data_IF_098686489825
#
_entry.id   IF_098686489825
#
_cell.length_a   1.000
_cell.length_b   1.000
_cell.length_c   1.000
_cell.angle_alpha   90.00
_cell.angle_beta   90.00
_cell.angle_gamma   90.00
#
_symmetry.space_group_name_H-M   'P 1'
#
loop_
_entity.id
_entity.type
_entity.pdbx_description
1 polymer ?
#
# COMPACT_ATOMS: atom_id res chain seq x y z
N UNK A 1 -8.95 -14.84 13.92
CA UNK A 1 -8.99 -13.63 14.93
C UNK A 1 -7.70 -12.94 14.16
N UNK A 2 -8.30 -11.86 13.49
CA UNK A 2 -7.20 -10.83 12.91
C UNK A 2 -6.01 -10.37 14.04
N UNK A 3 -4.81 -10.43 13.44
CA UNK A 3 -4.14 -9.73 14.46
C UNK A 3 -4.05 -8.05 14.18
N UNK A 4 -4.07 -7.42 15.07
CA UNK A 4 -4.40 -6.30 15.16
C UNK A 4 -2.93 -5.50 15.24
N UNK A 5 -2.23 -5.15 13.93
CA UNK A 5 -0.73 -4.36 14.13
C UNK A 5 -0.51 -3.59 15.45
N UNK A 6 -2.01 -2.68 15.50
CA UNK A 6 -1.36 -1.55 16.68
C UNK A 6 -1.03 -2.50 17.47
N UNK A 7 -2.03 -3.94 17.97
CA UNK A 7 -1.72 -4.38 19.46
C UNK A 7 -0.04 -5.16 19.84
N UNK A 8 0.57 -5.59 18.63
CA UNK A 8 1.37 -6.19 18.28
C UNK A 8 2.59 -5.33 18.43
N UNK A 9 2.47 -4.41 18.02
CA UNK A 9 3.65 -2.99 17.58
C UNK A 9 3.51 -2.96 19.07
N UNK A 10 2.64 -2.32 20.01
CA UNK A 10 2.33 -1.58 21.47
C UNK A 10 2.70 -2.86 22.16
N UNK A 11 3.02 -4.04 22.16
CA UNK A 11 3.54 -5.24 22.81
C UNK A 11 4.60 -5.66 22.57
N UNK A 12 5.56 -5.35 21.44
CA UNK A 12 6.89 -5.21 21.48
C UNK A 12 7.64 -3.92 21.81
N UNK A 13 7.07 -2.09 21.47
CA UNK A 13 7.41 -1.32 22.32
C UNK A 13 7.35 -1.03 23.37
N UNK A 14 5.93 -1.81 24.15
CA UNK A 14 6.09 -2.24 26.13
C UNK A 14 6.93 -2.81 26.42
N UNK A 15 7.18 -4.24 25.70
CA UNK A 15 8.36 -5.21 25.91
C UNK A 15 9.46 -4.92 25.98
N UNK A 16 10.26 -4.31 25.11
CA UNK A 16 11.43 -3.62 24.85
C UNK A 16 12.05 -2.58 25.87
N UNK A 17 10.50 -1.38 26.09
CA UNK A 17 11.15 -0.79 26.93
C UNK A 17 10.69 -0.82 28.33
N UNK A 18 10.12 -2.16 28.40
CA UNK A 18 9.96 -2.72 30.53
C UNK A 18 11.71 -3.78 30.39
N UNK A 19 11.90 -4.43 29.13
CA UNK A 19 13.30 -5.00 29.55
C UNK A 19 14.30 -3.59 29.94
N UNK A 20 14.24 -2.89 28.81
CA UNK A 20 15.32 -1.26 28.82
C UNK A 20 15.83 -0.94 29.84
N UNK A 21 13.97 -1.23 30.94
CA UNK A 21 14.42 0.00 32.41
C UNK A 21 15.05 -0.79 32.91
N UNK A 22 14.33 -2.54 33.11
CA UNK A 22 15.03 -3.12 34.23
C UNK A 22 16.35 -3.44 33.77
N UNK A 23 16.91 -3.61 32.68
CA UNK A 23 18.46 -3.59 32.27
C UNK A 23 18.96 -2.02 32.92
N UNK A 24 18.81 -1.40 32.40
CA UNK A 24 19.50 0.21 32.91
C UNK A 24 19.25 0.39 34.61
N UNK A 25 18.21 0.02 35.30
CA UNK A 25 18.08 0.11 36.73
C UNK A 25 19.06 -1.25 37.55
N UNK A 26 19.17 -1.78 36.96
CA UNK A 26 20.26 -2.82 37.37
C UNK A 26 21.54 -2.26 37.07
N UNK A 27 22.14 -1.68 36.19
CA UNK A 27 23.66 -1.13 35.67
C UNK A 27 23.27 0.20 36.69
N UNK A 28 22.27 0.69 36.94
CA UNK A 28 22.33 1.80 37.43
C UNK A 28 23.03 1.66 38.96
N UNK A 29 21.85 1.00 39.35
CA UNK A 29 22.26 0.63 40.97
C UNK A 29 23.11 -0.50 41.18
N UNK A 30 24.19 -1.28 40.28
CA UNK A 30 25.54 -1.04 40.29
C UNK A 30 26.62 -0.74 40.42
N UNK A 31 26.25 0.35 39.43
CA UNK A 31 27.20 1.30 39.09
C UNK A 31 27.17 2.21 40.45
N UNK A 32 26.01 2.84 41.05
CA UNK A 32 25.91 3.54 42.13
C UNK A 32 26.73 3.25 43.48
N UNK A 33 26.37 1.34 43.59
CA UNK A 33 26.92 1.14 44.69
C UNK A 33 28.56 0.93 44.72
N UNK A 34 29.55 0.96 43.58
CA UNK A 34 30.45 0.61 42.91
C UNK A 34 31.21 2.11 43.04
N UNK A 35 30.67 3.44 42.90
CA UNK A 35 31.10 4.68 43.02
C UNK A 35 31.10 5.51 44.05
N UNK A 36 29.91 4.53 44.76
CA UNK A 36 30.14 5.44 46.45
C UNK A 36 31.14 4.66 47.34
N UNK A 37 31.78 3.43 46.92
CA UNK A 37 32.96 2.93 47.61
C UNK A 37 34.04 4.13 47.17
N UNK A 38 34.16 4.41 46.32
CA UNK A 38 35.28 5.29 45.77
C UNK A 38 35.32 6.93 47.19
N UNK A 39 33.97 6.70 46.66
CA UNK A 39 33.55 8.24 47.23
C UNK A 39 33.57 8.59 48.37
N UNK A 40 33.34 7.37 49.12
CA UNK A 40 33.26 7.45 51.36
C UNK A 40 35.16 7.10 51.63
N UNK A 41 35.52 6.45 50.47
CA UNK A 41 37.07 6.29 51.21
C UNK A 41 37.90 8.06 50.59
N UNK A 42 37.71 8.13 49.55
CA UNK A 42 38.23 9.61 49.71
C UNK A 42 37.92 10.95 50.41
N UNK A 43 36.51 10.43 51.16
CA UNK A 43 36.30 11.43 51.73
C UNK A 43 36.90 10.99 53.58
N UNK A 44 37.02 9.67 54.27
CA UNK A 44 37.64 9.63 55.20
C UNK A 44 39.30 9.65 55.07
N UNK A 45 39.22 10.06 53.48
CA UNK A 45 41.04 10.32 53.77
C UNK A 45 41.25 11.54 53.99
N UNK A 46 40.20 12.63 53.19
CA UNK A 46 40.54 14.12 53.32
C UNK A 46 39.83 14.53 54.88
N UNK A 47 38.85 13.69 55.67
CA UNK A 47 38.91 13.89 57.02
C UNK A 47 40.29 13.37 58.03
N UNK A 48 40.52 12.61 57.77
CA UNK A 48 42.58 11.95 58.62
C UNK A 48 43.25 12.72 57.94
N UNK A 49 43.00 13.69 56.85
CA UNK A 49 44.26 14.60 56.79
C UNK A 49 43.69 16.00 57.59
N UNK A 50 42.75 16.08 57.53
CA UNK A 50 42.25 17.53 58.20
C UNK A 50 42.57 17.40 59.99
N UNK A 51 42.01 16.23 60.56
CA UNK A 51 42.69 15.50 61.46
C UNK A 51 44.54 15.62 61.98
N UNK A 52 44.98 15.80 61.06
CA UNK A 52 46.43 15.57 61.29
C UNK A 52 47.19 16.88 61.17
N UNK A 53 46.30 17.77 60.34
CA UNK A 53 46.48 19.35 59.87
C UNK A 53 46.14 19.81 61.31
N UNK A 54 44.73 20.12 61.56
CA UNK A 54 44.72 20.41 63.09
C UNK A 54 45.09 20.12 63.96
N UNK A 55 45.96 19.39 64.14
CA UNK A 55 46.99 18.86 65.34
C UNK A 55 48.43 19.53 65.11
N UNK A 56 48.72 19.60 63.82
CA UNK A 56 50.16 20.08 63.50
C UNK A 56 49.94 21.77 63.86
N UNK A 57 48.87 22.23 63.58
CA UNK A 57 48.74 23.83 63.75
C UNK A 57 48.78 24.24 65.08
N UNK A 58 48.10 23.47 66.10
CA UNK A 58 47.91 24.01 67.08
C UNK A 58 48.40 22.87 68.25
N UNK A 59 49.70 23.24 68.16
CA UNK A 59 51.12 22.87 69.40
C UNK A 59 50.88 22.81 70.52
N UNK A 60 49.96 23.76 71.01
CA UNK A 60 49.58 24.27 72.23
C UNK A 60 48.86 22.77 73.42
N UNK A 61 47.85 22.24 72.40
CA UNK A 61 47.33 21.10 73.08
C UNK A 61 47.75 19.91 73.39
N UNK A 62 49.11 19.81 73.66
CA UNK A 62 49.88 18.92 74.06
C UNK A 62 50.10 19.22 75.34
N UNK A 63 49.57 20.27 76.27
CA UNK A 63 49.58 20.30 77.92
C UNK A 63 48.31 20.36 78.55
N UNK A 64 47.31 20.38 77.57
CA UNK A 64 46.11 19.78 78.29
C UNK A 64 45.63 18.44 78.10
N UNK A 65 45.76 18.10 79.35
CA UNK A 65 45.36 16.97 79.87
C UNK A 65 43.63 16.00 80.00
N UNK A 66 42.73 17.21 79.45
CA UNK A 66 41.82 17.26 80.03
C UNK A 66 41.10 18.24 78.32
N UNK A 67 41.11 17.39 77.19
CA UNK A 67 40.10 17.83 76.18
C UNK A 67 38.61 17.15 76.57
N UNK A 68 37.90 18.16 76.70
CA UNK A 68 36.65 17.98 76.72
C UNK A 68 35.98 16.67 75.39
N UNK A 69 35.87 15.62 76.83
CA UNK A 69 35.29 14.62 75.79
C UNK A 69 33.94 14.84 75.43
N UNK A 70 33.31 14.69 74.19
CA UNK A 70 32.18 15.13 74.13
C UNK A 70 31.71 14.10 74.54
N UNK A 71 30.49 14.14 75.85
CA UNK A 71 29.79 13.73 76.10
C UNK A 71 28.35 13.06 75.58
N UNK A 72 28.11 14.66 74.48
CA UNK A 72 27.04 14.51 73.68
C UNK A 72 27.13 14.16 72.15
N UNK A 73 27.32 13.01 71.78
CA UNK A 73 27.53 12.49 70.87
C UNK A 73 26.26 11.81 69.92
N UNK A 74 25.41 12.39 69.06
CA UNK A 74 24.70 11.94 68.46
C UNK A 74 24.79 10.44 68.04
N UNK A 75 23.68 9.70 68.60
CA UNK A 75 23.63 7.93 68.17
C UNK A 75 24.25 8.00 66.72
N UNK A 76 23.87 8.98 65.84
CA UNK A 76 24.31 9.18 64.22
C UNK A 76 25.18 9.65 63.86
N UNK A 77 26.30 9.32 64.41
CA UNK A 77 27.86 9.83 64.67
C UNK A 77 28.23 9.51 62.89
N UNK A 78 27.86 9.80 61.69
CA UNK A 78 28.66 8.63 60.46
C UNK A 78 29.87 8.42 60.01
N UNK A 79 30.89 9.45 61.05
CA UNK A 79 32.43 9.57 60.88
C UNK A 79 33.06 9.44 62.08
N UNK A 80 33.62 8.22 62.71
CA UNK A 80 34.45 7.99 63.86
C UNK A 80 35.96 8.60 63.61
N UNK A 81 36.29 9.48 64.08
CA UNK A 81 37.95 9.98 64.40
C UNK A 81 38.51 10.21 65.26
N UNK A 82 39.80 9.45 65.09
CA UNK A 82 40.30 9.57 66.41
C UNK A 82 41.90 9.74 66.39
N UNK A 83 43.02 10.43 67.17
CA UNK A 83 44.27 10.24 66.94
C UNK A 83 45.03 10.13 67.96
N UNK A 84 46.68 9.66 67.65
CA UNK A 84 47.01 9.48 68.35
C UNK A 84 48.76 9.74 67.96
N UNK A 85 49.59 10.09 68.74
CA UNK A 85 50.83 10.32 68.57
C UNK A 85 51.67 9.06 68.28
N UNK A 86 52.67 9.38 67.62
CA UNK A 86 53.41 7.68 66.82
C UNK A 86 54.25 6.59 67.72
N UNK A 87 54.12 7.35 69.00
CA UNK A 87 54.31 6.34 70.07
C UNK A 87 52.77 5.79 70.80
N UNK A 88 51.75 5.90 69.85
CA UNK A 88 50.36 5.33 70.28
C UNK A 88 49.70 5.84 71.74
N UNK A 89 50.06 6.87 71.90
CA UNK A 89 49.01 7.66 73.31
C UNK A 89 48.29 8.52 72.21
N UNK A 90 47.15 7.80 72.67
CA UNK A 90 45.83 8.51 72.19
C UNK A 90 45.56 9.98 72.65
N UNK A 91 45.31 10.84 71.96
CA UNK A 91 45.33 12.51 71.61
C UNK A 91 43.56 12.84 71.76
N UNK A 92 42.71 12.18 70.76
CA UNK A 92 41.20 12.54 70.65
C UNK A 92 40.58 11.13 70.02
N UNK A 93 39.60 10.94 70.51
CA UNK A 93 38.45 10.25 70.01
C UNK A 93 36.93 10.75 69.96
N UNK A 94 36.55 10.81 68.63
CA UNK A 94 34.84 11.69 68.38
C UNK A 94 34.13 11.02 69.11
N UNK A 95 34.38 9.08 69.13
CA UNK A 95 33.09 9.14 70.31
C UNK A 95 33.59 7.83 70.97
N UNK A 96 33.43 8.10 71.87
CA UNK A 96 34.32 7.37 73.03
C UNK A 96 33.78 5.79 73.09
N UNK A 97 32.55 5.49 72.54
CA UNK A 97 31.95 4.01 72.60
C UNK A 97 32.68 3.06 71.45
N UNK A 98 33.09 3.95 70.42
CA UNK A 98 33.78 2.73 69.22
C UNK A 98 35.09 3.51 69.17
N UNK A 99 36.14 2.50 70.08
CA UNK A 99 37.48 2.23 69.58
C UNK A 99 38.27 1.27 68.75
N UNK A 100 38.44 2.10 67.65
CA UNK A 100 39.25 1.19 66.60
C UNK A 100 40.64 0.88 67.27
N UNK A 101 41.30 -0.38 66.81
CA UNK A 101 42.65 -0.35 67.58
C UNK A 101 43.63 0.44 66.89
N UNK A 102 44.61 0.97 67.45
CA UNK A 102 45.88 1.99 66.50
C UNK A 102 46.65 1.29 65.78
N UNK A 103 46.15 1.78 64.55
CA UNK A 103 46.81 1.17 63.04
C UNK A 103 48.11 2.11 62.81
N UNK A 104 49.58 2.08 63.01
CA UNK A 104 50.17 3.27 62.51
C UNK A 104 50.79 2.75 61.01
N UNK A 105 50.14 2.08 60.18
CA UNK A 105 49.98 1.88 58.79
C UNK A 105 49.24 2.58 57.97
N UNK A 106 49.87 3.15 57.37
CA UNK A 106 49.24 4.19 56.20
C UNK A 106 48.19 3.72 55.16
N UNK A 107 47.45 3.88 55.20
CA UNK A 107 46.06 3.85 53.86
C UNK A 107 44.48 3.13 54.22
N UNK A 108 44.47 2.41 53.55
CA UNK A 108 42.99 1.78 54.07
C UNK A 108 43.10 0.71 54.87
N UNK A 109 42.00 0.08 55.74
CA UNK A 109 41.87 -1.25 56.21
C UNK A 109 40.75 -1.57 57.14
N UNK A 110 40.43 -2.60 57.07
CA UNK A 110 38.91 -3.01 57.44
C UNK A 110 39.00 -3.86 58.66
N UNK A 111 39.47 -3.25 60.00
CA UNK A 111 38.93 -4.46 60.70
C UNK A 111 37.50 -4.56 61.52
N UNK A 112 37.41 -5.40 62.16
CA UNK A 112 36.02 -5.80 62.63
C UNK A 112 35.94 -5.41 64.00
N UNK A 113 35.47 -4.46 64.68
CA UNK A 113 35.06 -3.99 65.95
C UNK A 113 33.51 -4.67 66.65
N UNK A 114 33.45 -5.04 67.04
CA UNK A 114 31.83 -5.04 68.20
C UNK A 114 31.26 -6.13 67.35
N UNK A 115 31.34 -7.03 66.14
CA UNK A 115 31.00 -7.54 65.44
C UNK A 115 30.79 -6.82 64.17
N UNK A 116 31.26 -5.47 63.92
CA UNK A 116 30.99 -4.97 62.48
C UNK A 116 32.12 -4.91 61.78
N UNK A 117 31.98 -4.61 60.72
CA UNK A 117 33.24 -4.06 59.74
C UNK A 117 33.51 -2.64 59.29
N UNK A 118 34.39 -1.70 59.90
CA UNK A 118 34.53 -0.66 59.40
C UNK A 118 35.58 -0.62 58.42
N UNK A 119 34.98 0.75 57.87
CA UNK A 119 36.34 1.07 56.51
C UNK A 119 37.33 2.14 57.21
N UNK A 120 38.65 1.88 57.59
CA UNK A 120 39.09 2.94 58.12
C UNK A 120 40.08 3.91 57.46
N UNK A 121 40.25 5.05 57.16
CA UNK A 121 41.27 5.63 56.39
C UNK A 121 42.49 6.02 57.25
N UNK A 122 43.71 5.32 57.53
CA UNK A 122 44.85 6.05 58.09
C UNK A 122 45.76 6.97 58.14
N UNK A 123 46.20 8.43 58.59
CA UNK A 123 46.90 9.29 57.81
C UNK A 123 48.43 8.90 58.49
N UNK A 124 49.25 9.42 58.25
CA UNK A 124 50.46 9.20 59.63
C UNK A 124 51.57 10.60 59.12
N UNK A 125 51.27 11.77 59.61
CA UNK A 125 52.45 12.99 59.46
C UNK A 125 52.83 13.84 60.58
N UNK A 126 54.10 13.88 60.57
CA UNK A 126 54.73 14.96 60.97
C UNK A 126 54.34 14.75 63.02
N UNK A 127 54.58 13.38 63.06
CA UNK A 127 54.55 12.94 64.47
C UNK A 127 53.41 12.13 65.01
N UNK A 128 51.98 12.51 64.15
CA UNK A 128 50.49 12.42 64.74
C UNK A 128 50.08 11.31 63.58
N UNK A 129 49.36 10.43 64.02
CA UNK A 129 48.68 8.98 63.40
C UNK A 129 47.03 9.50 63.30
N UNK A 130 46.89 9.59 62.66
CA UNK A 130 44.62 10.30 62.61
C UNK A 130 44.10 8.78 61.78
N UNK A 131 43.06 8.27 62.46
CA UNK A 131 41.90 7.94 61.91
C UNK A 131 40.46 8.36 61.29
N UNK A 132 40.05 7.94 60.19
CA UNK A 132 38.81 8.20 60.09
C UNK A 132 38.16 7.06 59.79
N UNK A 133 36.58 6.42 60.62
CA UNK A 133 36.07 5.45 60.07
C UNK A 133 34.88 5.68 60.02
N UNK A 134 34.39 4.72 59.37
CA UNK A 134 32.98 4.34 58.72
C UNK A 134 32.32 2.90 58.72
N UNK A 135 30.91 2.89 59.25
CA UNK A 135 30.58 1.36 59.45
C UNK A 135 30.28 1.00 58.01
N UNK A 136 30.52 -0.27 58.13
CA UNK A 136 29.70 -1.05 56.50
C UNK A 136 28.41 -1.26 56.23
N UNK A 137 27.12 -1.17 57.61
CA UNK A 137 26.05 -0.87 57.86
C UNK A 137 25.50 0.42 57.03
N UNK A 138 26.17 1.52 57.51
CA UNK A 138 26.17 3.21 57.56
C UNK A 138 26.58 3.56 55.80
N UNK A 139 27.72 3.16 55.30
CA UNK A 139 27.62 2.66 53.48
C UNK A 139 26.63 2.00 52.86
N UNK A 140 26.32 1.09 53.20
CA UNK A 140 25.41 0.55 52.54
C UNK A 140 23.94 0.54 52.39
N UNK A 141 23.86 1.62 53.84
CA UNK A 141 22.15 2.35 53.61
C UNK A 141 22.45 3.40 52.82
N UNK A 142 23.02 4.50 53.13
CA UNK A 142 23.10 5.61 52.23
C UNK A 142 23.66 5.12 50.61
N UNK A 143 24.10 3.95 50.30
CA UNK A 143 24.49 4.07 48.89
C UNK A 143 23.18 3.23 48.43
N UNK A 144 22.08 2.76 49.47
CA UNK A 144 20.68 1.98 48.89
C UNK A 144 20.23 3.09 49.14
N UNK A 145 20.05 3.95 49.75
CA UNK A 145 19.02 5.12 49.67
C UNK A 145 18.96 5.97 48.13
N UNK A 146 20.62 6.17 48.06
CA UNK A 146 21.11 6.90 46.54
C UNK A 146 20.45 5.95 45.60
N UNK A 147 20.29 4.61 45.72
CA UNK A 147 20.27 3.93 44.18
C UNK A 147 18.83 3.66 43.99
N UNK A 148 17.95 3.89 45.16
CA UNK A 148 16.39 3.73 45.36
C UNK A 148 16.07 4.95 44.51
N UNK A 149 16.48 6.32 45.26
CA UNK A 149 16.22 7.51 44.64
C UNK A 149 16.47 7.67 43.16
N UNK A 150 17.70 7.39 42.71
CA UNK A 150 18.10 7.17 41.30
C UNK A 150 17.08 6.30 40.46
N UNK A 151 16.84 5.35 40.99
CA UNK A 151 16.16 3.77 39.98
C UNK A 151 14.68 4.52 40.48
N UNK A 152 14.03 5.13 41.45
CA UNK A 152 12.84 5.70 41.01
C UNK A 152 12.64 6.64 39.94
N UNK A 153 13.74 7.61 39.80
CA UNK A 153 13.58 8.89 39.07
C UNK A 153 13.79 8.12 37.71
N UNK A 154 14.56 6.98 37.25
CA UNK A 154 14.74 6.52 36.01
C UNK A 154 13.35 6.11 35.60
N UNK A 155 12.42 4.94 36.45
CA UNK A 155 11.29 4.32 36.26
C UNK A 155 10.14 5.06 35.73
N UNK A 156 9.99 6.73 36.67
CA UNK A 156 9.27 7.38 36.51
C UNK A 156 9.56 8.19 34.91
N UNK A 157 11.00 8.45 34.19
CA UNK A 157 11.18 8.66 33.39
C UNK A 157 10.54 8.07 32.44
N UNK A 158 11.23 6.70 32.69
CA UNK A 158 10.79 5.60 31.33
C UNK A 158 9.59 5.43 31.31
N UNK A 159 8.85 5.68 32.29
CA UNK A 159 7.28 5.74 32.31
C UNK A 159 6.41 6.70 31.55
N UNK A 160 6.87 7.69 31.77
CA UNK A 160 6.38 9.11 31.31
C UNK A 160 6.80 8.77 29.59
N UNK A 161 8.03 9.05 29.26
CA UNK A 161 8.50 8.71 27.57
C UNK A 161 7.80 7.43 26.90
N UNK A 162 7.32 6.08 28.07
CA UNK A 162 6.64 4.87 27.44
C UNK A 162 4.78 5.90 27.16
N UNK A 163 4.44 6.26 27.84
CA UNK A 163 3.20 6.61 27.68
C UNK A 163 2.88 8.00 26.36
N UNK A 164 4.10 9.03 27.14
CA UNK A 164 4.11 9.94 25.36
C UNK A 164 4.17 8.82 24.02
N UNK A 165 5.19 8.22 24.04
CA UNK A 165 5.25 6.91 22.51
C UNK A 165 3.83 6.20 22.20
N UNK A 166 2.69 6.10 23.24
CA UNK A 166 1.98 5.05 23.00
C UNK A 166 1.36 6.12 22.69
N UNK A 167 0.28 7.16 23.08
CA UNK A 167 -0.31 8.10 22.85
C UNK A 167 0.16 8.77 21.82
N UNK A 168 1.44 9.17 20.74
CA UNK A 168 1.83 9.93 19.71
C UNK A 168 1.47 8.19 19.00
N UNK A 169 2.48 7.30 18.92
CA UNK A 169 1.37 6.44 17.98
C UNK A 169 0.14 5.99 17.92
N UNK A 170 -1.02 6.09 18.46
CA UNK A 170 -2.61 5.94 18.64
C UNK A 170 -2.61 6.84 17.81
N UNK A 171 -2.42 8.39 17.71
CA UNK A 171 -2.57 9.66 17.16
C UNK A 171 -2.39 9.65 15.66
N UNK A 172 -0.92 8.98 15.64
CA UNK A 172 -0.38 8.89 14.60
C UNK A 172 -1.74 7.60 13.49
N UNK A 173 -1.83 6.76 14.09
CA UNK A 173 -2.50 5.80 13.57
C UNK A 173 -4.59 6.07 13.12
N UNK A 174 -4.50 6.82 13.87
CA UNK A 174 -5.69 7.44 14.13
C UNK A 174 -6.70 7.55 12.49
N UNK A 175 -5.76 8.31 11.25
CA UNK A 175 -6.70 8.39 10.44
C UNK A 175 -6.49 6.99 9.43
N UNK A 176 -5.95 5.92 9.41
CA UNK A 176 -5.81 4.69 8.62
C UNK A 176 -7.10 4.49 9.60
N UNK A 177 -7.22 3.95 10.75
CA UNK A 177 -8.36 3.34 11.44
C UNK A 177 -10.06 4.31 10.82
N UNK A 178 -9.85 5.28 10.27
CA UNK A 178 -11.19 6.56 10.37
C UNK A 178 -11.15 6.13 8.47
N UNK A 179 -9.77 5.57 7.36
CA UNK A 179 -10.29 5.28 6.39
C UNK A 179 -10.49 3.56 5.76
N UNK A 180 -10.67 2.90 6.85
CA UNK A 180 -10.67 1.64 7.17
C UNK A 180 -12.41 1.57 7.47
N UNK A 181 -12.97 2.49 8.63
CA UNK A 181 -14.23 2.63 8.65
C UNK A 181 -15.09 3.14 7.34
N UNK A 182 -14.59 4.41 6.89
CA UNK A 182 -15.12 4.80 6.28
C UNK A 182 -15.59 3.73 4.50
N UNK A 183 -14.19 3.03 4.50
CA UNK A 183 -14.30 1.65 3.30
C UNK A 183 -15.40 0.79 3.81
N UNK A 184 -15.26 0.90 5.24
CA UNK A 184 -16.06 -0.84 5.74
C UNK A 184 -17.41 0.34 5.32
N UNK A 185 -17.99 0.93 5.98
CA UNK A 185 -19.25 1.58 6.23
C UNK A 185 -19.81 1.63 4.82
N UNK A 186 -18.78 1.79 3.21
CA UNK A 186 -19.71 2.48 2.03
C UNK A 186 -20.50 0.88 1.65
N UNK A 187 -21.63 1.26 1.00
CA UNK A 187 -22.54 0.20 0.15
C UNK A 187 -21.70 -0.37 -0.79
N UNK A 188 -21.72 -0.93 -1.64
CA UNK A 188 -21.18 -2.03 -2.75
C UNK A 188 -21.42 -0.65 -4.04
N UNK A 189 -22.18 0.29 -3.85
CA UNK A 189 -22.58 0.93 -4.92
C UNK A 189 -22.26 2.92 -5.19
N UNK A 190 -21.34 2.63 -3.78
CA UNK A 190 -20.77 4.48 -3.27
C UNK A 190 -19.21 4.24 -3.42
N UNK A 191 -18.96 4.66 -4.87
CA UNK A 191 -17.73 4.28 -5.51
C UNK A 191 -17.01 6.05 -5.44
N UNK A 192 -17.58 6.61 -4.39
CA UNK A 192 -17.20 7.95 -4.04
C UNK A 192 -15.82 8.02 -3.51
N UNK A 193 -14.66 9.28 -3.94
CA UNK A 193 -13.48 8.83 -3.51
C UNK A 193 -13.16 9.32 -1.90
N UNK A 194 -12.48 8.37 -1.79
CA UNK A 194 -12.03 8.80 0.07
C UNK A 194 -11.54 9.88 0.41
N UNK A 195 -12.42 10.66 1.46
CA UNK A 195 -11.78 12.29 1.61
C UNK A 195 -11.52 12.10 2.89
N UNK A 196 -10.31 12.43 3.41
CA UNK A 196 -9.33 12.17 4.58
C UNK A 196 -8.80 13.71 5.23
N UNK A 197 -9.75 14.41 6.09
CA UNK A 197 -9.11 16.39 6.80
C UNK A 197 -7.42 15.88 6.83
N UNK A 198 -7.09 15.18 7.73
CA UNK A 198 -5.78 15.45 7.92
C UNK A 198 -4.93 13.89 8.05
N UNK A 199 -4.41 13.24 6.68
CA UNK A 199 -3.69 12.32 6.33
C UNK A 199 -2.26 13.22 6.45
N UNK A 200 -1.31 11.87 6.47
CA UNK A 200 0.18 12.25 7.42
C UNK A 200 0.36 11.84 5.68
N UNK A 201 1.55 12.54 5.04
CA UNK A 201 1.99 12.64 3.53
C UNK A 201 2.44 11.32 3.21
N UNK A 202 2.46 9.80 4.17
CA UNK A 202 3.28 8.41 4.18
C UNK A 202 2.21 8.20 3.69
N UNK A 203 0.50 8.25 3.86
CA UNK A 203 -0.50 7.42 3.24
C UNK A 203 -1.38 8.41 2.04
N UNK A 204 -0.68 9.22 1.80
CA UNK A 204 -1.21 10.18 0.55
C UNK A 204 -1.49 9.09 -0.98
N UNK A 205 -0.23 8.27 -0.79
CA UNK A 205 0.40 7.51 -2.09
C UNK A 205 -1.08 6.41 -1.96
N UNK A 206 -1.22 5.80 -0.97
CA UNK A 206 -2.19 4.54 -0.70
C UNK A 206 -3.60 5.09 -1.13
N UNK A 207 -4.06 6.37 -0.89
CA UNK A 207 -5.16 6.76 -1.01
C UNK A 207 -5.42 7.30 -2.38
N UNK A 208 -4.61 7.76 -3.13
CA UNK A 208 -4.44 8.34 -4.25
C UNK A 208 -4.54 7.15 -5.11
N UNK A 209 -4.11 5.84 -4.91
CA UNK A 209 -4.11 4.53 -5.66
C UNK A 209 -5.76 3.79 -5.81
N UNK A 210 -6.03 4.21 -4.06
CA UNK A 210 -7.51 3.94 -3.71
C UNK A 210 -8.49 4.48 -4.67
N UNK A 211 -8.49 5.58 -4.78
CA UNK A 211 -9.47 6.60 -5.34
C UNK A 211 -9.10 6.09 -6.44
N UNK A 212 -8.08 5.86 -7.52
CA UNK A 212 -8.00 5.67 -8.63
C UNK A 212 -8.80 4.65 -9.35
N UNK A 213 -8.51 3.63 -8.07
CA UNK A 213 -9.46 2.15 -8.49
C UNK A 213 -10.66 1.91 -8.33
N UNK A 214 -11.07 3.13 -7.22
CA UNK A 214 -12.59 3.38 -7.24
C UNK A 214 -13.11 4.02 -8.53
N UNK A 215 -12.49 5.05 -9.09
CA UNK A 215 -12.94 5.68 -10.06
C UNK A 215 -12.89 4.79 -11.36
N UNK A 216 -12.14 4.39 -11.51
CA UNK A 216 -12.21 3.09 -12.31
C UNK A 216 -13.27 2.19 -12.98
N UNK A 217 -13.06 1.64 -11.12
CA UNK A 217 -14.39 0.63 -11.00
C UNK A 217 -16.00 1.39 -11.26
N UNK A 218 -16.19 2.92 -10.98
CA UNK A 218 -17.21 3.52 -11.00
C UNK A 218 -17.77 3.77 -12.44
N UNK A 219 -16.63 4.24 -13.51
CA UNK A 219 -16.34 3.88 -15.07
C UNK A 219 -16.99 2.86 -15.42
N UNK A 220 -16.39 1.34 -15.09
CA UNK A 220 -16.71 0.18 -15.43
C UNK A 220 -18.19 -0.45 -14.98
N UNK A 221 -18.56 0.09 -14.04
CA UNK A 221 -19.99 -0.02 -13.89
C UNK A 221 -21.11 0.75 -13.98
N UNK A 222 -20.91 2.19 -14.62
CA UNK A 222 -21.52 2.95 -15.17
C UNK A 222 -21.56 2.71 -16.78
N UNK A 223 -20.27 2.22 -17.64
CA UNK A 223 -20.36 1.58 -18.58
C UNK A 223 -21.48 0.35 -18.51
N UNK A 224 -21.34 -0.73 -17.83
CA UNK A 224 -22.21 -1.94 -17.59
C UNK A 224 -23.79 -1.58 -17.45
N UNK A 225 -24.05 -0.40 -16.80
CA UNK A 225 -25.60 -0.06 -16.01
C UNK A 225 -25.89 0.43 -17.61
N UNK A 226 -25.33 1.24 -18.38
CA UNK A 226 -25.41 1.66 -19.76
C UNK A 226 -25.78 0.71 -20.79
N UNK A 227 -24.59 -0.46 -20.76
CA UNK A 227 -24.87 -1.59 -21.74
C UNK A 227 -26.10 -2.40 -21.27
N UNK A 228 -26.89 -2.63 -20.29
CA UNK A 228 -27.57 -3.60 -19.71
C UNK A 228 -29.37 -2.80 -20.22
N UNK A 229 -29.08 -1.07 -20.12
CA UNK A 229 -30.23 -0.60 -20.37
C UNK A 229 -30.34 0.01 -21.95
N UNK A 230 -29.78 -0.19 -22.44
CA UNK A 230 -29.61 -0.45 -24.10
C UNK A 230 -29.64 -1.23 -25.02
N UNK A 231 -29.18 -2.58 -24.23
CA UNK A 231 -29.60 -3.93 -24.67
C UNK A 231 -30.95 -4.11 -24.20
N UNK A 232 -31.59 -3.86 -23.42
CA UNK A 232 -32.98 -4.13 -23.30
C UNK A 232 -33.72 -3.41 -24.15
N UNK A 233 -33.34 -2.43 -24.11
CA UNK A 233 -34.04 -1.12 -25.76
C UNK A 233 -34.04 -1.68 -26.68
N UNK A 234 -32.81 -2.31 -27.04
CA UNK A 234 -32.61 -3.03 -28.38
C UNK A 234 -33.41 -4.44 -28.57
N UNK A 235 -33.43 -4.92 -27.55
CA UNK A 235 -34.16 -5.81 -27.39
C UNK A 235 -35.87 -6.04 -27.21
N UNK A 236 -36.29 -5.31 -26.44
CA UNK A 236 -37.89 -4.51 -26.55
C UNK A 236 -38.68 -4.28 -27.90
N UNK A 237 -37.95 -3.90 -28.98
CA UNK A 237 -38.25 -3.00 -30.35
C UNK A 237 -38.30 -4.89 -30.75
N UNK A 238 -37.19 -5.73 -31.46
CA UNK A 238 -37.53 -6.40 -32.10
C UNK A 238 -39.05 -7.54 -31.75
N UNK A 239 -38.74 -7.62 -30.55
CA UNK A 239 -39.71 -8.53 -29.90
C UNK A 239 -41.18 -8.00 -29.92
N UNK A 240 -41.20 -6.33 -29.93
CA UNK A 240 -43.01 -5.72 -30.37
C UNK A 240 -43.33 -6.48 -31.92
N UNK A 241 -42.05 -6.12 -32.65
CA UNK A 241 -42.24 -6.46 -34.04
C UNK A 241 -42.73 -8.13 -34.01
N UNK A 242 -41.94 -9.16 -33.69
CA UNK A 242 -42.53 -10.04 -33.69
C UNK A 242 -44.18 -10.21 -32.83
N UNK A 243 -44.10 -10.10 -32.29
CA UNK A 243 -45.88 -9.77 -31.19
C UNK A 243 -46.65 -9.57 -32.55
N UNK A 244 -46.55 -8.38 -33.16
CA UNK A 244 -47.26 -7.56 -34.17
C UNK A 244 -47.49 -8.80 -35.15
N UNK A 245 -46.12 -8.99 -36.03
CA UNK A 245 -46.15 -10.08 -37.23
C UNK A 245 -47.28 -11.27 -36.96
N UNK A 246 -46.81 -11.90 -35.49
CA UNK A 246 -47.73 -13.10 -34.96
C UNK A 246 -49.13 -12.76 -35.08
N UNK A 247 -49.79 -11.19 -34.73
CA UNK A 247 -51.31 -10.70 -34.40
C UNK A 247 -51.15 -11.04 -36.04
N UNK A 248 -50.63 -10.28 -37.34
CA UNK A 248 -50.88 -10.13 -38.53
C UNK A 248 -51.43 -11.54 -38.78
N UNK A 249 -50.26 -12.60 -38.79
CA UNK A 249 -50.03 -14.67 -38.96
C UNK A 249 -51.51 -14.60 -38.74
N UNK A 250 -52.08 -14.10 -37.44
CA UNK A 250 -53.32 -15.18 -36.79
C UNK A 250 -54.51 -14.31 -37.42
N UNK A 251 -54.83 -13.01 -37.94
CA UNK A 251 -55.36 -12.16 -38.61
C UNK A 251 -55.96 -13.36 -40.52
N UNK A 252 -54.66 -13.46 -40.50
CA UNK A 252 -54.67 -13.64 -42.01
C UNK A 252 -55.66 -15.10 -42.88
N UNK A 253 -56.68 -14.31 -44.10
CA UNK A 253 -57.63 -15.03 -44.36
C UNK A 253 -57.48 -15.92 -45.11
N UNK A 254 -56.34 -15.69 -45.89
CA UNK A 254 -56.05 -16.45 -46.81
C UNK A 254 -54.57 -17.12 -46.85
N UNK A 255 -54.19 -18.18 -47.63
CA UNK A 255 -53.31 -18.51 -47.54
C UNK A 255 -52.04 -17.89 -48.46
N UNK A 256 -51.87 -16.86 -48.85
CA UNK A 256 -50.97 -16.72 -49.76
C UNK A 256 -50.75 -15.23 -48.73
N UNK A 257 -51.49 -14.73 -47.61
CA UNK A 257 -51.08 -13.51 -46.96
C UNK A 257 -50.52 -14.40 -45.95
N UNK A 258 -50.91 -15.35 -45.57
CA UNK A 258 -51.03 -16.12 -44.43
C UNK A 258 -49.09 -16.87 -44.85
N UNK A 259 -48.84 -17.20 -45.49
CA UNK A 259 -47.34 -17.39 -46.45
C UNK A 259 -46.80 -16.00 -46.23
N UNK A 260 -46.49 -15.02 -46.53
CA UNK A 260 -45.64 -13.74 -46.42
C UNK A 260 -46.08 -13.65 -44.67
N UNK A 261 -46.85 -13.80 -44.43
CA UNK A 261 -46.59 -13.32 -42.87
C UNK A 261 -45.91 -14.26 -41.71
N UNK A 262 -45.96 -15.48 -42.39
CA UNK A 262 -44.54 -17.00 -42.22
C UNK A 262 -42.87 -16.16 -42.32
N UNK A 263 -43.05 -15.71 -44.18
CA UNK A 263 -41.89 -15.12 -44.07
C UNK A 263 -41.27 -14.35 -43.07
N UNK A 264 -42.21 -13.38 -42.99
CA UNK A 264 -41.80 -11.66 -42.11
C UNK A 264 -41.24 -12.09 -40.78
N UNK A 265 -42.29 -13.10 -40.62
CA UNK A 265 -42.02 -13.36 -39.14
C UNK A 265 -40.46 -14.49 -38.83
N UNK A 266 -40.23 -15.18 -39.51
CA UNK A 266 -39.24 -16.11 -39.45
C UNK A 266 -37.83 -14.97 -39.75
N UNK A 267 -37.83 -13.90 -40.85
CA UNK A 267 -37.00 -13.00 -40.77
C UNK A 267 -36.96 -11.83 -39.93
N UNK A 268 -37.78 -11.67 -38.96
CA UNK A 268 -38.12 -11.16 -37.79
C UNK A 268 -37.03 -11.89 -36.23
N UNK A 269 -37.49 -13.04 -36.36
CA UNK A 269 -36.66 -14.20 -35.49
C UNK A 269 -35.16 -13.98 -35.90
N UNK A 270 -34.87 -14.07 -37.19
CA UNK A 270 -33.36 -14.27 -37.37
C UNK A 270 -32.48 -12.85 -36.94
N UNK A 271 -33.47 -12.29 -37.25
CA UNK A 271 -32.92 -10.25 -36.89
C UNK A 271 -32.68 -10.67 -35.16
N UNK A 272 -33.80 -10.86 -34.72
CA UNK A 272 -33.45 -11.21 -32.72
C UNK A 272 -32.54 -11.83 -32.87
N UNK A 273 -32.12 -13.37 -33.05
CA UNK A 273 -31.10 -13.98 -33.20
C UNK A 273 -29.59 -13.47 -33.36
N UNK A 274 -29.67 -12.94 -34.42
CA UNK A 274 -28.82 -12.06 -34.58
C UNK A 274 -28.30 -10.99 -33.60
N UNK A 275 -29.15 -10.40 -33.32
CA UNK A 275 -28.97 -8.95 -32.37
C UNK A 275 -28.34 -10.14 -31.00
N UNK A 276 -29.05 -11.04 -30.32
CA UNK A 276 -28.29 -11.69 -29.07
C UNK A 276 -27.10 -12.10 -29.51
N UNK A 277 -26.46 -12.77 -30.55
CA UNK A 277 -25.15 -12.89 -30.91
C UNK A 277 -24.41 -11.95 -30.76
N UNK A 278 -25.17 -10.49 -31.23
CA UNK A 278 -24.02 -9.45 -31.10
C UNK A 278 -23.42 -9.33 -29.73
N UNK A 279 -24.44 -9.03 -28.87
CA UNK A 279 -24.54 -8.68 -27.45
C UNK A 279 -23.59 -9.58 -26.51
N UNK A 280 -23.87 -11.20 -26.75
CA UNK A 280 -22.90 -11.94 -26.07
C UNK A 280 -22.02 -11.65 -26.57
N UNK A 281 -21.19 -11.23 -28.17
CA UNK A 281 -20.32 -10.91 -28.20
C UNK A 281 -19.46 -9.70 -27.91
N UNK A 282 -19.97 -8.95 -27.41
CA UNK A 282 -19.90 -7.79 -26.73
C UNK A 282 -19.21 -7.92 -25.56
N UNK A 283 -20.00 -8.53 -24.71
CA UNK A 283 -19.99 -9.05 -23.26
C UNK A 283 -18.58 -10.03 -23.56
N UNK A 284 -18.20 -10.85 -23.91
CA UNK A 284 -17.37 -11.25 -24.12
C UNK A 284 -16.05 -10.91 -24.73
N UNK A 285 -15.90 -9.77 -25.01
CA UNK A 285 -14.74 -8.70 -26.03
C UNK A 285 -14.04 -7.77 -24.85
N UNK A 286 -15.19 -7.46 -23.63
CA UNK A 286 -14.45 -7.00 -22.35
C UNK A 286 -13.48 -8.04 -21.38
N UNK A 287 -12.56 -6.89 -21.53
CA UNK A 287 -11.00 -7.26 -21.17
C UNK A 287 -10.68 -8.35 -20.10
N UNK A 288 -11.63 -8.70 -19.12
CA UNK A 288 -11.52 -9.09 -18.13
C UNK A 288 -11.45 -10.76 -17.99
N UNK A 289 -12.60 -11.49 -19.41
CA UNK A 289 -13.32 -12.55 -18.76
C UNK A 289 -12.67 -13.63 -19.88
N UNK A 290 -11.50 -13.68 -20.41
CA UNK A 290 -10.77 -14.83 -20.73
C UNK A 290 -9.26 -14.38 -21.36
N UNK A 291 -8.45 -15.24 -21.02
CA UNK A 291 -7.09 -15.01 -22.08
C UNK A 291 -6.68 -15.08 -23.32
N UNK A 292 -6.71 -14.49 -23.70
CA UNK A 292 -6.75 -14.61 -25.45
C UNK A 292 -6.06 -15.68 -25.73
N UNK A 293 -6.85 -16.70 -26.96
CA UNK A 293 -5.92 -17.88 -27.12
C UNK A 293 -5.34 -17.36 -28.57
N UNK A 294 -3.80 -16.75 -28.60
CA UNK A 294 -2.86 -16.05 -29.24
C UNK A 294 -2.22 -17.63 -30.43
N UNK A 295 -3.05 -17.28 -31.36
CA UNK A 295 -1.83 -18.08 -32.60
C UNK A 295 -1.57 -17.21 -33.13
N UNK A 296 -0.42 -17.60 -34.66
CA UNK A 296 0.01 -17.05 -35.64
C UNK A 296 -0.96 -17.09 -36.56
N UNK A 297 -2.33 -15.99 -36.83
CA UNK A 297 -3.03 -15.81 -37.89
C UNK A 297 -2.57 -15.21 -39.50
N UNK A 298 -2.65 -15.93 -40.24
CA UNK A 298 -2.53 -15.29 -41.87
C UNK A 298 -3.97 -14.81 -42.26
N UNK A 299 -3.32 -13.31 -42.09
CA UNK A 299 -4.78 -12.37 -42.49
C UNK A 299 -5.22 -12.79 -44.21
N UNK A 300 -4.19 -13.12 -44.57
CA UNK A 300 -5.05 -13.17 -46.67
C UNK A 300 -5.62 -14.67 -46.42
N UNK A 301 -5.63 -15.56 -45.47
CA UNK A 301 -6.33 -16.57 -45.45
C UNK A 301 -7.83 -16.15 -45.06
N UNK A 302 -7.53 -15.48 -43.68
CA UNK A 302 -8.63 -14.77 -43.06
C UNK A 302 -9.55 -14.00 -43.89
N UNK A 303 -9.05 -13.06 -44.67
CA UNK A 303 -9.27 -12.01 -45.97
C UNK A 303 -10.51 -13.42 -46.84
N UNK A 304 -9.89 -13.99 -47.58
CA UNK A 304 -10.50 -15.12 -48.33
C UNK A 304 -11.48 -15.80 -47.59
N UNK A 305 -11.76 -16.37 -46.62
CA UNK A 305 -12.04 -17.13 -46.21
C UNK A 305 -13.26 -15.77 -45.46
N UNK A 306 -13.24 -15.00 -44.81
CA UNK A 306 -14.93 -13.83 -45.13
C UNK A 306 -15.11 -13.76 -45.96
N UNK A 307 -14.40 -13.57 -47.36
CA UNK A 307 -15.41 -13.13 -48.62
C UNK A 307 -15.70 -13.99 -49.04
N UNK A 308 -15.50 -15.29 -49.13
CA UNK A 308 -16.30 -16.43 -49.47
C UNK A 308 -17.35 -16.87 -48.67
N UNK A 309 -17.25 -16.05 -47.56
CA UNK A 309 -18.58 -16.35 -46.61
C UNK A 309 -19.63 -15.33 -46.96
N UNK A 310 -19.31 -13.96 -47.79
CA UNK A 310 -20.12 -13.11 -47.67
C UNK A 310 -20.77 -12.97 -49.41
N UNK A 311 -19.91 -13.81 -50.15
CA UNK A 311 -20.11 -13.80 -51.63
C UNK A 311 -21.96 -13.49 -52.02
N UNK A 312 -22.38 -14.68 -51.31
CA UNK A 312 -23.88 -14.88 -51.52
C UNK A 312 -24.72 -13.44 -51.07
N UNK A 313 -24.82 -13.18 -50.04
CA UNK A 313 -24.64 -11.87 -49.55
C UNK A 313 -24.44 -10.72 -50.32
N UNK A 314 -23.41 -10.28 -50.79
CA UNK A 314 -22.74 -9.23 -51.44
C UNK A 314 -23.54 -9.35 -53.04
N UNK A 315 -23.68 -10.54 -53.57
CA UNK A 315 -24.37 -10.87 -55.08
C UNK A 315 -25.90 -10.67 -54.62
N UNK A 316 -26.51 -10.82 -53.63
CA UNK A 316 -28.13 -10.59 -53.48
C UNK A 316 -28.23 -9.11 -53.27
N UNK A 317 -26.99 -8.56 -53.18
CA UNK A 317 -27.12 -6.73 -53.10
C UNK A 317 -26.48 -5.92 -54.17
N UNK A 318 -25.78 -6.61 -54.83
CA UNK A 318 -25.43 -6.22 -56.51
C UNK A 318 -24.30 -5.70 -56.07
N UNK A 319 -23.43 -5.94 -54.88
CA UNK A 319 -21.98 -5.29 -54.28
C UNK A 319 -20.88 -6.37 -55.24
N UNK A 320 -19.96 -5.81 -55.84
CA UNK A 320 -18.58 -6.66 -56.11
C UNK A 320 -17.85 -6.05 -55.01
N UNK A 321 -17.23 -7.64 -54.51
CA UNK A 321 -16.98 -8.27 -53.32
C UNK A 321 -15.47 -8.35 -53.45
N UNK A 322 -14.26 -7.59 -53.91
CA UNK A 322 -12.61 -8.04 -53.72
C UNK A 322 -11.76 -8.36 -52.92
N UNK A 323 -10.80 -8.86 -52.94
CA UNK A 323 -9.46 -9.38 -52.04
C UNK A 323 -8.49 -9.14 -52.76
N UNK A 324 -7.62 -8.14 -52.17
CA UNK A 324 -6.20 -8.06 -52.65
C UNK A 324 -5.49 -7.82 -51.52
N UNK A 325 -4.70 -8.65 -51.92
CA UNK A 325 -3.54 -9.17 -51.41
C UNK A 325 -2.14 -8.62 -51.36
N UNK A 326 -1.70 -7.40 -50.82
CA UNK A 326 -0.83 -6.95 -51.18
C UNK A 326 0.27 -7.18 -50.40
N UNK A 327 0.56 -7.63 -49.73
CA UNK A 327 1.42 -8.38 -48.51
C UNK A 327 1.25 -9.71 -47.82
N UNK A 328 1.74 -10.67 -48.22
CA UNK A 328 2.05 -11.82 -46.80
C UNK A 328 2.09 -11.15 -45.38
N UNK A 329 0.63 -11.30 -44.56
CA UNK A 329 0.67 -10.46 -43.38
C UNK A 329 0.27 -11.44 -41.87
N UNK A 330 1.16 -12.03 -41.20
CA UNK A 330 0.50 -12.52 -39.94
C UNK A 330 0.97 -12.00 -38.89
N UNK A 331 0.01 -11.95 -38.15
CA UNK A 331 -0.37 -11.69 -36.43
C UNK A 331 -0.70 -12.43 -35.60
N UNK A 332 -0.53 -11.98 -34.21
CA UNK A 332 -0.40 -13.06 -33.43
C UNK A 332 -2.10 -12.57 -32.26
N UNK A 333 -2.62 -13.26 -32.51
CA UNK A 333 -4.27 -13.30 -32.17
C UNK A 333 -4.86 -14.46 -31.98
N UNK A 334 -6.10 -14.07 -31.98
CA UNK A 334 -7.14 -15.10 -31.72
C UNK A 334 -8.41 -15.40 -32.91
N UNK A 335 -7.82 -16.02 -33.67
CA UNK A 335 -8.76 -16.40 -34.90
C UNK A 335 -10.31 -16.23 -35.20
N UNK A 336 -11.05 -16.63 -34.04
CA UNK A 336 -12.33 -16.50 -33.62
C UNK A 336 -12.35 -14.82 -34.04
N UNK A 337 -11.98 -14.05 -32.64
CA UNK A 337 -12.11 -12.65 -32.57
C UNK A 337 -11.96 -12.21 -33.81
N UNK A 338 -10.94 -12.40 -34.74
CA UNK A 338 -9.93 -11.75 -35.93
C UNK A 338 -11.15 -11.90 -37.35
N UNK A 339 -11.69 -13.30 -36.85
CA UNK A 339 -12.83 -13.73 -37.95
C UNK A 339 -14.09 -12.70 -37.48
N UNK A 340 -14.81 -12.43 -36.45
CA UNK A 340 -15.88 -11.83 -35.87
C UNK A 340 -15.66 -10.16 -36.34
N UNK A 341 -14.22 -9.98 -36.45
CA UNK A 341 -13.56 -8.70 -36.74
C UNK A 341 -14.06 -8.19 -37.85
N UNK A 342 -13.68 -8.77 -38.68
CA UNK A 342 -13.79 -8.74 -40.00
C UNK A 342 -15.15 -8.78 -40.64
N UNK A 343 -15.71 -9.75 -40.34
CA UNK A 343 -17.21 -10.15 -40.22
C UNK A 343 -18.43 -8.46 -40.19
N UNK A 344 -17.67 -8.25 -38.85
CA UNK A 344 -18.04 -6.86 -38.62
C UNK A 344 -18.15 -5.97 -39.80
N UNK A 345 -16.60 -5.79 -40.11
CA UNK A 345 -16.22 -4.77 -41.24
C UNK A 345 -17.01 -4.78 -42.44
N UNK A 346 -17.05 -6.28 -43.32
CA UNK A 346 -17.65 -6.76 -44.25
C UNK A 346 -19.00 -6.31 -44.40
N UNK A 347 -19.86 -6.98 -43.23
CA UNK A 347 -21.27 -6.70 -43.23
C UNK A 347 -21.87 -5.37 -43.31
N UNK A 348 -20.73 -4.34 -42.41
CA UNK A 348 -21.14 -3.23 -42.64
C UNK A 348 -20.49 -2.55 -43.98
N UNK A 349 -20.08 -3.27 -44.81
CA UNK A 349 -19.40 -2.54 -45.90
C UNK A 349 -20.79 -2.54 -47.06
N UNK A 350 -20.97 -4.65 -47.20
CA UNK A 350 -21.90 -4.69 -47.98
C UNK A 350 -23.02 -4.11 -48.08
N UNK A 351 -23.24 -3.90 -46.31
CA UNK A 351 -24.78 -2.72 -46.07
C UNK A 351 -24.97 -1.91 -46.71
N UNK A 352 -23.89 -1.09 -46.50
CA UNK A 352 -24.03 0.53 -47.14
C UNK A 352 -23.40 0.68 -48.65
N UNK A 353 -22.86 0.12 -49.00
CA UNK A 353 -22.54 0.23 -50.18
C UNK A 353 -23.33 -0.96 -51.48
N UNK A 354 -25.01 -0.90 -51.57
CA UNK A 354 -25.83 -1.17 -52.73
C UNK A 354 -24.91 -0.62 -53.76
N UNK A 355 -25.12 -1.91 -54.78
CA UNK A 355 -24.57 -1.49 -56.05
C UNK A 355 -23.04 -1.15 -56.06
N UNK A 356 -22.22 -0.94 -55.34
CA UNK A 356 -21.21 -0.42 -55.46
C UNK A 356 -20.23 -1.60 -55.14
N UNK A 357 -18.67 -1.22 -54.96
CA UNK A 357 -17.52 -2.31 -55.02
C UNK A 357 -17.51 -2.38 -53.15
N UNK A 358 -17.05 -2.96 -52.47
CA UNK A 358 -16.35 -3.60 -51.31
C UNK A 358 -14.63 -4.37 -51.81
N UNK A 359 -14.05 -3.59 -51.33
CA UNK A 359 -12.41 -4.59 -51.48
C UNK A 359 -12.26 -4.38 -49.76
N UNK A 360 -11.63 -5.70 -49.68
CA UNK A 360 -10.90 -6.40 -48.72
C UNK A 360 -9.33 -6.76 -48.43
N UNK A 361 -8.17 -5.09 -48.17
CA UNK A 361 -7.23 -5.50 -48.51
C UNK A 361 -6.17 -5.79 -47.49
N UNK A 362 -5.35 -6.47 -47.61
CA UNK A 362 -3.97 -7.07 -46.17
C UNK A 362 -2.97 -6.76 -47.17
N UNK A 363 -1.75 -5.55 -46.36
CA UNK A 363 -0.67 -5.06 -46.97
C UNK A 363 0.00 -4.59 -45.45
N UNK A 364 1.17 -3.91 -45.67
CA UNK A 364 2.23 -3.35 -44.74
C UNK A 364 2.51 -2.35 -45.00
N UNK A 365 2.47 -1.43 -44.25
CA UNK A 365 2.36 0.09 -43.89
C UNK A 365 3.75 0.62 -42.72
N UNK A 366 4.50 0.89 -43.16
CA UNK A 366 5.36 1.09 -41.66
C UNK A 366 5.97 -0.13 -41.23
N UNK A 367 6.19 -1.28 -41.91
CA UNK A 367 6.12 -2.73 -41.54
C UNK A 367 5.19 -3.40 -40.47
N UNK A 368 3.98 -2.64 -40.29
CA UNK A 368 3.22 -3.11 -39.54
C UNK A 368 2.10 -3.92 -40.34
N UNK A 369 1.77 -4.74 -40.15
CA UNK A 369 0.57 -5.49 -40.38
C UNK A 369 -0.85 -4.34 -40.81
N UNK A 370 -1.36 -4.52 -41.65
CA UNK A 370 -3.03 -4.01 -42.05
C UNK A 370 -3.75 -4.43 -42.80
N UNK A 371 -5.05 -4.55 -41.98
CA UNK A 371 -6.45 -5.41 -42.37
C UNK A 371 -7.30 -3.97 -42.84
N UNK A 372 -7.55 -3.97 -43.94
CA UNK A 372 -8.15 -2.76 -44.39
C UNK A 372 -9.26 -3.17 -45.02
N UNK A 373 -10.70 -2.51 -44.84
CA UNK A 373 -11.81 -2.99 -45.28
C UNK A 373 -12.45 -1.63 -46.33
N UNK A 374 -12.51 -1.22 -47.61
CA UNK A 374 -13.07 -0.44 -48.13
C UNK A 374 -14.82 -0.42 -48.77
N UNK A 375 -15.23 0.82 -48.16
CA UNK A 375 -16.42 0.58 -49.23
C UNK A 375 -16.69 2.01 -49.92
N UNK A 376 -17.53 1.85 -51.37
CA UNK A 376 -17.55 3.22 -51.74
C UNK A 376 -19.48 3.46 -52.05
N UNK A 377 -19.68 3.13 -50.49
CA UNK A 377 -20.89 3.92 -50.09
C UNK A 377 -20.95 5.19 -50.06
N UNK A 378 -22.03 5.62 -49.33
CA UNK A 378 -21.79 7.16 -48.65
C UNK A 378 -21.08 7.69 -47.71
N UNK A 379 -20.38 7.11 -47.85
CA UNK A 379 -19.21 7.55 -46.29
C UNK A 379 -19.68 7.98 -44.71
N UNK A 380 -19.14 8.02 -43.91
CA UNK A 380 -19.45 8.56 -42.41
C UNK A 380 -19.48 10.48 -42.65
N UNK A 381 -19.96 11.30 -42.60
CA UNK A 381 -20.06 12.71 -41.93
C UNK A 381 -18.75 13.35 -40.80
N UNK A 382 -18.09 14.10 -40.88
CA UNK A 382 -16.87 13.81 -40.33
C UNK A 382 -17.14 14.51 -38.67
N UNK A 383 -18.40 15.02 -38.47
CA UNK A 383 -19.21 15.46 -36.84
C UNK A 383 -19.59 13.68 -36.41
N UNK A 384 -19.93 12.74 -36.92
CA UNK A 384 -20.25 11.48 -36.75
C UNK A 384 -18.75 10.75 -36.79
N UNK A 385 -17.79 10.80 -36.86
CA UNK A 385 -16.69 9.99 -37.25
C UNK A 385 -15.99 9.38 -35.62
N UNK A 386 -16.29 10.79 -34.66
CA UNK A 386 -15.79 10.24 -33.63
C UNK A 386 -16.59 9.31 -32.24
N UNK A 387 -17.71 8.82 -33.29
CA UNK A 387 -19.07 8.41 -32.15
C UNK A 387 -19.06 7.17 -32.86
N UNK A 388 -19.15 6.90 -34.02
CA UNK A 388 -19.16 5.71 -34.73
C UNK A 388 -18.72 4.37 -33.90
N UNK A 389 -17.52 4.43 -33.52
CA UNK A 389 -17.23 3.17 -32.57
C UNK A 389 -18.42 3.23 -31.01
N UNK A 390 -19.29 4.01 -30.69
CA UNK A 390 -19.86 4.40 -30.04
C UNK A 390 -20.93 2.93 -29.91
N UNK A 391 -21.24 2.25 -28.76
CA UNK A 391 -22.21 1.42 -28.85
C UNK A 391 -23.52 1.36 -29.30
N UNK A 392 -24.68 0.89 -30.09
CA UNK A 392 -25.85 1.48 -30.25
C UNK A 392 -25.88 2.68 -31.34
N UNK A 393 -25.02 3.22 -31.56
CA UNK A 393 -24.90 4.48 -32.70
C UNK A 393 -25.34 4.12 -34.12
N UNK A 394 -25.82 5.16 -34.38
CA UNK A 394 -26.14 5.04 -35.30
C UNK A 394 -26.32 6.37 -36.23
N UNK A 395 -25.50 6.72 -36.91
CA UNK A 395 -25.61 7.85 -38.18
C UNK A 395 -27.14 8.96 -38.75
N UNK A 396 -27.25 9.57 -39.10
CA UNK A 396 -28.19 10.12 -39.70
C UNK A 396 -28.58 9.85 -40.77
N UNK A 397 -27.58 9.47 -41.65
CA UNK A 397 -27.60 8.96 -43.02
C UNK A 397 -28.07 7.45 -43.01
N UNK A 398 -27.95 6.60 -41.63
CA UNK A 398 -28.54 5.31 -41.75
C UNK A 398 -30.00 5.06 -41.87
N UNK A 399 -31.05 6.20 -41.43
CA UNK A 399 -31.97 6.05 -41.37
C UNK A 399 -32.85 5.53 -42.99
N UNK A 400 -31.89 5.37 -43.94
CA UNK A 400 -32.60 5.27 -45.19
C UNK A 400 -32.67 3.60 -45.18
N UNK A 401 -31.17 3.25 -44.88
CA UNK A 401 -30.96 1.54 -44.87
C UNK A 401 -31.46 1.03 -43.31
N UNK A 402 -32.90 0.46 -43.49
CA UNK A 402 -33.07 0.06 -42.42
C UNK A 402 -32.52 -1.75 -41.65
N UNK A 403 -31.63 -1.33 -40.74
CA UNK A 403 -31.50 -2.75 -40.19
C UNK A 403 -30.28 -2.90 -39.58
N UNK A 404 -29.64 -2.05 -39.06
CA UNK A 404 -27.95 -2.26 -38.18
C UNK A 404 -28.65 -2.36 -36.94
N UNK A 405 -27.78 -3.04 -35.84
CA UNK A 405 -27.86 -2.81 -34.42
C UNK A 405 -26.62 -1.92 -33.72
N UNK A 406 -26.04 -0.74 -34.65
CA UNK A 406 -25.25 -0.25 -34.00
C UNK A 406 -24.18 -0.87 -33.14
N UNK A 407 -23.89 -1.99 -32.71
CA UNK A 407 -22.93 -2.68 -32.65
C UNK A 407 -21.40 -3.54 -33.45
N UNK A 408 -21.67 -3.10 -34.86
CA UNK A 408 -21.11 -3.71 -35.55
C UNK A 408 -19.16 -2.82 -34.94
N UNK A 409 -19.13 -1.45 -35.14
CA UNK A 409 -18.28 -1.22 -34.96
C UNK A 409 -17.46 -0.93 -33.79
N UNK A 410 -18.35 -0.89 -32.69
CA UNK A 410 -17.97 -1.43 -31.39
C UNK A 410 -17.34 -2.48 -30.62
N UNK A 411 -17.83 -3.34 -31.81
CA UNK A 411 -17.01 -4.81 -31.44
C UNK A 411 -15.70 -4.97 -32.31
N UNK A 412 -15.76 -4.21 -33.04
CA UNK A 412 -14.38 -3.81 -34.21
C UNK A 412 -13.56 -3.74 -32.97
N UNK A 413 -13.99 -2.14 -32.68
CA UNK A 413 -12.84 -1.72 -31.69
C UNK A 413 -12.71 -2.40 -30.40
N UNK A 414 -13.41 -3.27 -30.02
CA UNK A 414 -13.03 -3.84 -28.14
C UNK A 414 -11.96 -5.34 -29.27
N UNK A 415 -12.42 -5.94 -30.27
CA UNK A 415 -11.37 -6.97 -30.65
C UNK A 415 -10.02 -6.16 -31.03
N UNK A 416 -9.86 -5.13 -31.81
CA UNK A 416 -8.98 -4.22 -31.82
C UNK A 416 -7.97 -4.07 -30.72
N UNK A 417 -8.59 -3.39 -29.64
CA UNK A 417 -7.95 -3.03 -28.48
C UNK A 417 -7.33 -4.34 -27.83
N UNK A 418 -8.40 -4.96 -27.95
CA UNK A 418 -8.07 -6.74 -26.99
C UNK A 418 -6.61 -7.22 -27.82
N UNK A 419 -6.25 -7.03 -29.07
CA UNK A 419 -5.55 -7.93 -30.07
C UNK A 419 -4.30 -6.12 -29.63
N UNK A 420 -4.27 -5.12 -29.07
CA UNK A 420 -3.32 -4.47 -29.24
C UNK A 420 -3.06 -3.52 -30.89
N UNK A 421 -4.27 -3.85 -31.38
CA UNK A 421 -4.16 -2.78 -32.65
C UNK A 421 -4.99 -1.90 -32.77
N UNK A 422 -4.81 -0.85 -33.54
CA UNK A 422 -5.10 0.55 -33.85
C UNK A 422 -5.99 0.43 -34.52
N UNK A 423 -7.40 1.07 -34.52
CA UNK A 423 -8.63 1.43 -35.64
C UNK A 423 -8.50 2.66 -36.17
N UNK A 424 -8.18 2.94 -37.54
CA UNK A 424 -7.61 4.03 -38.27
C UNK A 424 -9.05 4.26 -39.47
N UNK A 425 -9.57 5.35 -39.28
CA UNK A 425 -10.43 5.81 -40.52
C UNK A 425 -9.68 6.43 -41.49
N UNK A 426 -9.99 6.06 -42.67
CA UNK A 426 -9.17 7.42 -44.12
C UNK A 426 -10.69 7.21 -45.02
N UNK A 427 -10.45 8.60 -45.11
CA UNK A 427 -11.67 9.05 -46.00
C UNK A 427 -10.39 9.96 -47.41
N UNK A 428 -9.12 9.86 -46.97
CA UNK A 428 -8.15 10.57 -48.03
C UNK A 428 -7.85 9.38 -49.09
N UNK A 429 -8.32 10.20 -50.68
CA UNK A 429 -8.49 9.34 -51.83
C UNK A 429 -9.81 8.52 -52.12
N UNK A 430 -10.23 8.76 -51.49
CA UNK A 430 -11.77 7.95 -51.54
C UNK A 430 -12.78 8.88 -52.26
N UNK A 431 -13.14 9.00 -53.75
CA UNK A 431 -14.27 10.01 -53.85
C UNK A 431 -15.49 9.87 -53.49
N UNK A 432 -15.71 9.05 -52.94
CA UNK A 432 -17.06 8.69 -52.12
C UNK A 432 -17.00 7.28 -51.29
N UNK A 433 -17.09 6.94 -50.00
CA UNK A 433 -17.20 5.45 -49.24
C UNK A 433 -16.47 5.74 -47.64
N UNK A 434 -15.79 4.91 -47.41
CA UNK A 434 -15.18 4.77 -46.19
C UNK A 434 -13.84 3.51 -46.01
N UNK A 435 -12.77 3.82 -45.54
CA UNK A 435 -11.48 2.94 -45.76
C UNK A 435 -11.38 2.85 -43.75
N UNK A 436 -11.50 1.41 -43.81
CA UNK A 436 -11.63 1.02 -41.98
C UNK A 436 -10.20 0.78 -42.29
N UNK A 437 -9.15 0.57 -41.19
CA UNK A 437 -7.99 -0.35 -41.32
C UNK A 437 -7.61 -0.28 -40.02
N UNK A 438 -7.60 -1.65 -39.94
CA UNK A 438 -6.89 -2.17 -38.30
C UNK A 438 -5.54 -2.29 -38.47
N UNK A 439 -4.59 -1.73 -37.94
CA UNK A 439 -3.16 -1.18 -37.67
C UNK A 439 -2.62 -2.59 -36.43
N UNK A 440 -2.19 -3.49 -37.12
CA UNK A 440 -1.56 -4.54 -36.00
C UNK A 440 0.04 -4.34 -35.45
N UNK A 441 0.00 -4.49 -34.17
CA UNK A 441 1.81 -4.02 -33.95
C UNK A 441 2.64 -5.11 -34.29
N UNK A 442 3.80 -4.58 -34.44
CA UNK A 442 4.52 -5.05 -35.13
C UNK A 442 5.12 -6.66 -34.13
N UNK A 443 4.86 -7.53 -34.70
CA UNK A 443 5.05 -9.08 -34.06
C UNK A 443 6.03 -8.64 -33.44
N UNK A 444 6.48 -9.38 -32.16
CA UNK A 444 7.83 -9.39 -31.52
C UNK A 444 8.51 -10.67 -31.92
N UNK A 445 9.38 -10.39 -32.97
CA UNK A 445 9.99 -11.44 -33.64
C UNK A 445 10.91 -12.09 -32.15
N UNK A 446 9.80 -14.07 -32.82
CA UNK A 446 10.27 -14.89 -31.80
C UNK A 446 11.77 -14.73 -31.74
N UNK A 447 12.10 -14.71 -30.42
CA UNK A 447 13.34 -15.23 -29.76
C UNK A 447 13.78 -16.49 -30.59
N UNK A 448 14.33 -17.45 -31.58
CA UNK A 448 14.64 -18.15 -31.33
C UNK A 448 15.28 -18.80 -30.17
#
# INVERSE_FOLDING_TARGET
MMRSLERDLLKWIVGTLALGTVLLTVVAYWVTLTEMHEVFDDELKTIAEGVVRMHQANRDWQSSADLPMRTDVPDDSEIVTQSWTTGGRRLFISDPRVALPFSAAEGHSEPIVRGERWFVHTVSRGGYVAQAAQRQSQRQQMAGESAVQISTLMVALVAGVGTLLVFSLRRGLAPLDAAAQDIAARSAGALSPIRIGNTPRELMPVIESTNELLRRLGEAFSAQRRFLADAAHELRTPITALRLQLQILQRSADDASRQVALEDLQAGIDRSQHLVEQLLQVARSEPDVEALHTESVDLAALARSVASAFAAQADARDVDLGVRILSQATVKGDPLQLTVLLNNLVDNAVRYAPGGAVDIEVLEESEQPVLRVIDHGPGIPEAERGRIFDRFFRGVSGGTYAGGSGLGLAIVRAIAERHSAVVELDSEGISHGLAISIVFPLGSSAEL
#
